data_IF_577700645682
#
_entry.id   IF_577700645682
#
_cell.length_a   1.000
_cell.length_b   1.000
_cell.length_c   1.000
_cell.angle_alpha   90.00
_cell.angle_beta   90.00
_cell.angle_gamma   90.00
#
_symmetry.space_group_name_H-M   'P 1'
#
loop_
_entity.id
_entity.type
_entity.pdbx_description
1 polymer ?
#
# COMPACT_ATOMS: atom_id res chain seq x y z
N UNK A 1 -26.18 -19.55 10.39
CA UNK A 1 -24.84 -19.05 9.50
C UNK A 1 -24.79 -17.58 9.08
N UNK A 2 -23.68 -17.22 9.80
CA UNK A 2 -23.17 -15.49 9.67
C UNK A 2 -22.14 -16.11 8.30
N UNK A 3 -22.64 -14.93 7.38
CA UNK A 3 -21.76 -14.01 6.65
C UNK A 3 -20.76 -13.43 7.08
N UNK A 4 -19.00 -13.93 6.89
CA UNK A 4 -18.20 -13.13 7.52
C UNK A 4 -17.41 -12.13 6.44
N UNK A 5 -17.92 -11.88 5.62
CA UNK A 5 -17.68 -10.99 4.80
C UNK A 5 -19.01 -9.91 4.48
N UNK A 6 -19.81 -9.84 5.68
CA UNK A 6 -21.20 -8.94 5.71
C UNK A 6 -20.44 -7.94 6.70
N UNK A 7 -19.61 -7.59 6.70
CA UNK A 7 -19.01 -6.80 8.36
C UNK A 7 -19.19 -5.30 8.16
N UNK A 8 -20.16 -4.22 8.24
CA UNK A 8 -20.28 -3.44 8.51
C UNK A 8 -19.03 -2.83 9.60
N UNK A 9 -17.61 -2.38 8.47
CA UNK A 9 -16.46 -1.61 9.44
C UNK A 9 -16.56 -0.45 10.39
N UNK A 10 -18.01 0.38 9.83
CA UNK A 10 -18.24 1.68 10.29
C UNK A 10 -19.00 1.38 11.49
N UNK A 11 -19.91 0.40 11.70
CA UNK A 11 -20.72 0.10 12.90
C UNK A 11 -19.94 -1.06 14.04
N UNK A 12 -18.87 -1.65 13.67
CA UNK A 12 -17.82 -1.59 14.45
C UNK A 12 -17.41 -0.82 15.35
N UNK A 13 -17.13 0.38 14.46
CA UNK A 13 -16.55 1.46 15.06
C UNK A 13 -17.16 2.05 15.79
N UNK A 14 -18.82 1.90 16.26
CA UNK A 14 -19.77 2.38 16.82
C UNK A 14 -20.29 1.66 17.90
N UNK A 15 -20.17 0.50 17.83
CA UNK A 15 -20.77 -0.94 18.81
C UNK A 15 -19.68 -1.17 20.10
N UNK A 16 -19.55 -0.07 21.13
CA UNK A 16 -18.89 0.11 22.25
C UNK A 16 -19.52 1.40 23.31
N UNK A 17 -20.17 1.49 24.03
CA UNK A 17 -20.56 2.55 24.53
C UNK A 17 -19.49 3.36 25.32
N UNK A 18 -19.00 4.03 25.01
CA UNK A 18 -18.56 5.72 25.77
C UNK A 18 -17.32 5.03 26.79
N UNK A 19 -15.95 3.95 26.50
CA UNK A 19 -15.13 3.66 26.39
C UNK A 19 -13.74 3.40 25.71
N UNK A 20 -14.06 2.64 24.10
CA UNK A 20 -13.43 2.14 23.90
C UNK A 20 -12.48 3.34 22.95
N UNK A 21 -11.53 3.76 24.01
CA UNK A 21 -10.41 4.40 23.44
C UNK A 21 -9.57 3.89 22.77
N UNK A 22 -8.77 5.01 21.46
CA UNK A 22 -7.94 4.52 20.41
C UNK A 22 -6.89 3.34 20.49
N UNK A 23 -6.96 2.76 22.25
CA UNK A 23 -6.19 1.32 21.57
C UNK A 23 -7.04 0.20 21.68
N UNK A 24 -7.79 0.18 20.63
CA UNK A 24 -7.90 -1.01 20.10
C UNK A 24 -7.76 -1.37 18.49
N UNK A 25 -7.13 0.02 18.26
CA UNK A 25 -6.35 0.11 16.64
C UNK A 25 -5.29 -0.68 17.26
N UNK A 26 -4.48 -1.19 15.82
CA UNK A 26 -3.36 -2.10 15.46
C UNK A 26 -2.31 -0.67 15.44
N UNK A 27 -1.37 -0.23 16.06
CA UNK A 27 -0.71 0.68 15.81
C UNK A 27 0.08 0.94 14.12
N UNK A 28 -0.05 1.90 13.39
CA UNK A 28 0.59 1.67 12.31
C UNK A 28 1.55 1.18 11.88
N UNK A 29 2.61 1.73 12.81
CA UNK A 29 4.08 0.89 13.14
C UNK A 29 3.92 -0.41 13.52
N UNK A 30 2.99 -1.05 13.33
CA UNK A 30 3.11 -2.59 14.04
C UNK A 30 2.92 -3.50 12.41
N UNK A 31 4.00 -3.08 11.28
CA UNK A 31 3.61 -3.49 10.07
C UNK A 31 4.29 -4.99 9.58
N UNK A 32 4.71 -5.64 10.85
CA UNK A 32 5.66 -6.64 11.02
C UNK A 32 6.35 -7.57 9.81
N UNK A 33 5.86 -8.16 9.40
CA UNK A 33 7.05 -9.28 8.20
C UNK A 33 6.63 -8.12 6.79
N UNK A 34 5.73 -6.82 6.94
CA UNK A 34 5.51 -6.50 5.75
C UNK A 34 5.72 -4.95 5.90
N UNK A 35 7.67 -5.05 6.64
CA UNK A 35 7.78 -4.04 6.53
C UNK A 35 8.92 -3.68 5.17
N UNK A 36 8.92 -3.19 4.59
CA UNK A 36 9.90 -2.74 3.46
C UNK A 36 11.41 -3.15 3.83
N UNK A 37 12.24 -4.20 3.15
CA UNK A 37 13.62 -4.14 3.19
C UNK A 37 14.07 -2.34 3.11
N UNK A 38 15.41 -1.69 3.74
CA UNK A 38 16.00 -0.83 3.27
C UNK A 38 16.25 -0.53 2.07
N UNK A 39 16.68 -1.67 1.73
CA UNK A 39 17.25 -1.34 0.18
C UNK A 39 16.39 -1.25 -1.22
N UNK A 40 14.66 -1.72 -0.92
CA UNK A 40 13.83 -1.47 -1.54
C UNK A 40 13.03 -0.02 -1.12
N UNK A 41 13.02 0.91 0.36
CA UNK A 41 12.93 1.82 0.47
C UNK A 41 13.41 2.68 0.25
N UNK A 42 15.01 2.40 0.01
CA UNK A 42 15.79 3.50 -0.29
C UNK A 42 15.70 3.49 -2.05
N UNK A 43 14.92 2.83 -2.81
CA UNK A 43 15.05 2.67 -4.05
C UNK A 43 13.53 3.43 -4.21
N UNK A 44 12.94 3.42 -4.02
CA UNK A 44 11.41 3.72 -3.66
C UNK A 44 11.73 5.66 -3.58
N UNK A 45 12.61 5.35 -2.10
CA UNK A 45 12.73 6.82 -2.37
C UNK A 45 13.06 7.78 -3.31
N UNK A 46 14.02 7.43 -4.18
CA UNK A 46 14.85 7.98 -5.40
C UNK A 46 13.93 8.52 -6.09
N UNK A 47 12.98 7.34 -6.63
CA UNK A 47 11.65 7.39 -7.24
C UNK A 47 10.85 8.93 -7.15
N UNK A 48 10.51 8.43 -5.65
CA UNK A 48 9.71 9.58 -5.13
C UNK A 48 10.32 10.63 -4.98
N UNK A 49 11.46 11.32 -4.80
CA UNK A 49 12.02 12.11 -4.72
C UNK A 49 11.94 13.10 -6.10
N UNK A 50 12.48 12.13 -7.58
CA UNK A 50 12.31 12.84 -8.68
C UNK A 50 11.14 12.74 -9.33
N UNK A 51 9.72 12.06 -8.36
CA UNK A 51 8.49 12.46 -9.12
C UNK A 51 8.42 14.28 -8.13
N UNK A 52 8.65 14.22 -7.18
CA UNK A 52 8.37 15.84 -6.37
C UNK A 52 9.39 16.36 -7.23
N UNK A 53 10.74 16.27 -7.97
CA UNK A 53 11.19 17.06 -8.42
C UNK A 53 10.73 17.40 -9.54
N UNK A 54 10.12 16.62 -10.24
CA UNK A 54 8.62 17.03 -11.58
C UNK A 54 7.86 18.05 -11.33
N UNK A 55 7.23 17.29 -10.42
CA UNK A 55 5.80 18.17 -9.81
C UNK A 55 6.20 19.80 -9.45
N UNK A 56 7.45 20.09 -9.07
CA UNK A 56 7.80 21.49 -8.33
C UNK A 56 8.19 22.02 -9.61
N UNK A 57 8.91 21.63 -10.78
CA UNK A 57 9.08 21.68 -12.11
C UNK A 57 7.92 22.46 -12.90
N UNK A 58 6.87 21.63 -12.86
CA UNK A 58 5.72 21.69 -13.15
C UNK A 58 4.37 23.15 -12.29
N UNK A 59 5.06 23.75 -11.27
CA UNK A 59 4.44 24.51 -10.24
C UNK A 59 3.80 24.29 -8.94
N UNK A 60 3.66 22.65 -8.78
CA UNK A 60 2.83 21.41 -7.86
C UNK A 60 3.30 21.19 -6.82
N UNK A 61 3.52 22.11 -5.92
CA UNK A 61 4.06 22.27 -4.42
C UNK A 61 4.02 20.87 -3.93
N UNK A 62 4.84 19.82 -3.62
CA UNK A 62 4.48 18.45 -3.43
C UNK A 62 5.67 18.15 -2.61
N UNK A 63 5.58 16.90 -1.41
CA UNK A 63 7.02 16.20 -0.74
C UNK A 63 6.54 14.86 -0.15
N UNK A 64 7.71 14.13 0.03
CA UNK A 64 7.78 12.83 0.45
C UNK A 64 7.11 12.45 1.38
N UNK A 65 6.27 11.70 1.54
CA UNK A 65 5.62 11.06 3.13
C UNK A 65 6.30 9.90 3.12
N UNK A 66 7.13 9.79 4.18
CA UNK A 66 7.30 7.77 4.12
C UNK A 66 6.13 7.11 5.53
N UNK A 67 5.23 6.03 4.98
CA UNK A 67 4.79 5.79 5.82
C UNK A 67 5.11 4.59 6.84
N UNK A 68 4.62 4.06 7.37
CA UNK A 68 5.13 3.52 8.53
C UNK A 68 5.85 1.71 7.97
N UNK A 69 5.17 1.55 6.72
CA UNK A 69 5.61 -0.12 6.35
C UNK A 69 7.20 0.60 5.31
N UNK A 70 7.46 1.75 5.77
CA UNK A 70 8.82 2.35 4.91
C UNK A 70 8.72 2.72 3.53
N UNK A 71 7.10 2.39 3.22
CA UNK A 71 6.76 2.98 1.72
C UNK A 71 6.49 4.28 1.35
N UNK A 72 7.36 5.07 0.41
CA UNK A 72 7.28 6.69 0.34
C UNK A 72 6.01 6.95 -1.05
N UNK A 73 5.42 7.90 -0.31
CA UNK A 73 4.27 8.09 -1.26
C UNK A 73 4.67 10.17 -1.44
N UNK A 74 4.34 10.58 -2.54
CA UNK A 74 4.46 11.78 -3.01
C UNK A 74 2.86 12.70 -2.20
N UNK A 75 3.11 13.18 -1.19
CA UNK A 75 1.70 14.67 -0.85
C UNK A 75 1.83 15.12 -1.66
N UNK A 76 1.31 16.03 -2.10
CA UNK A 76 1.12 17.13 -2.73
C UNK A 76 0.42 17.96 -1.83
N UNK A 77 0.62 19.42 -1.67
CA UNK A 77 0.77 20.82 -0.80
C UNK A 77 -0.57 21.18 -1.38
N UNK A 78 -1.92 21.17 -0.40
CA UNK A 78 -2.83 22.30 -0.69
C UNK A 78 -4.02 21.10 -0.88
N UNK A 79 -5.74 21.60 -1.51
CA UNK A 79 -7.06 21.04 -1.40
C UNK A 79 -7.14 20.43 -3.04
N UNK A 80 -5.79 20.53 -4.02
CA UNK A 80 -6.18 19.83 -5.34
C UNK A 80 -5.15 19.45 -5.52
N UNK A 81 -5.29 17.61 -5.60
CA UNK A 81 -4.40 16.79 -5.82
C UNK A 81 -4.58 16.51 -7.32
N UNK A 82 -5.75 16.64 -7.81
CA UNK A 82 -5.79 16.26 -9.13
C UNK A 82 -5.16 16.91 -10.37
N UNK A 83 -4.58 18.43 -10.05
CA UNK A 83 -3.65 19.05 -10.40
C UNK A 83 -1.91 17.91 -11.12
N UNK A 84 -1.86 16.96 -10.21
CA UNK A 84 -0.84 16.27 -10.65
C UNK A 84 -1.15 14.90 -11.84
N UNK A 85 -2.31 14.68 -11.69
CA UNK A 85 -2.57 13.82 -12.91
C UNK A 85 -2.81 14.19 -14.48
N UNK A 86 -3.20 16.09 -14.23
CA UNK A 86 -2.48 16.29 -15.80
C UNK A 86 -0.75 16.75 -16.40
N UNK A 87 0.16 16.16 -15.50
CA UNK A 87 1.83 16.20 -15.13
C UNK A 87 1.92 14.69 -16.04
N UNK A 88 3.03 14.75 -16.66
CA UNK A 88 3.87 13.93 -17.11
C UNK A 88 5.10 13.37 -15.91
N UNK A 89 4.32 13.41 -14.71
CA UNK A 89 5.34 13.04 -14.11
C UNK A 89 5.15 11.71 -13.44
N UNK A 90 4.44 10.62 -13.96
CA UNK A 90 4.16 9.67 -13.89
C UNK A 90 3.76 8.99 -12.47
N UNK A 91 3.12 9.09 -11.24
CA UNK A 91 3.42 9.14 -10.11
C UNK A 91 3.17 7.17 -10.18
N UNK A 92 2.23 6.54 -10.64
CA UNK A 92 2.16 4.93 -10.84
C UNK A 92 3.33 3.90 -10.46
N UNK A 93 4.65 4.75 -11.54
CA UNK A 93 5.83 3.97 -11.09
C UNK A 93 6.22 3.67 -9.46
N UNK A 94 5.65 4.76 -8.45
CA UNK A 94 5.70 4.85 -7.01
C UNK A 94 4.85 3.09 -6.22
N UNK A 95 3.93 3.01 -7.18
CA UNK A 95 2.78 1.72 -6.84
C UNK A 95 3.48 0.21 -7.34
N UNK A 96 4.46 0.26 -8.06
CA UNK A 96 4.97 -0.82 -8.70
C UNK A 96 5.21 -1.92 -7.59
N UNK A 97 4.82 -2.87 -7.44
CA UNK A 97 5.63 -3.94 -6.94
C UNK A 97 7.44 -3.86 -6.56
N UNK A 98 7.67 -3.83 -5.13
CA UNK A 98 9.49 -3.64 -5.11
C UNK A 98 10.06 -5.48 -5.24
N UNK A 99 10.90 -5.42 -5.82
CA UNK A 99 11.76 -6.98 -5.79
C UNK A 99 11.40 -7.59 -4.89
N UNK A 100 11.61 -7.42 -3.63
CA UNK A 100 10.86 -8.31 -2.64
C UNK A 100 9.19 -8.13 -1.79
N UNK A 101 8.35 -8.06 -2.59
CA UNK A 101 7.39 -7.87 -2.63
C UNK A 101 6.73 -9.15 -3.72
N UNK A 102 7.89 -8.68 -5.00
CA UNK A 102 7.31 -9.48 -6.26
C UNK A 102 7.86 -10.79 -5.97
N UNK A 103 9.19 -11.15 -5.34
CA UNK A 103 9.74 -12.46 -4.46
C UNK A 103 8.56 -13.16 -3.61
N UNK A 104 7.66 -12.17 -2.62
CA UNK A 104 6.98 -12.33 -2.06
C UNK A 104 5.51 -13.19 -2.51
N UNK A 105 5.26 -12.39 -3.42
CA UNK A 105 4.21 -12.93 -4.23
C UNK A 105 4.03 -14.21 -5.52
N UNK A 106 5.58 -14.07 -5.86
CA UNK A 106 5.87 -15.29 -6.61
C UNK A 106 5.45 -16.65 -5.70
N UNK A 107 5.88 -16.44 -4.08
CA UNK A 107 6.36 -17.51 -3.66
C UNK A 107 4.59 -17.89 -3.28
N UNK A 108 3.53 -17.25 -3.34
CA UNK A 108 2.34 -16.75 -2.33
C UNK A 108 1.77 -18.01 -3.66
N UNK A 109 1.78 -17.38 -4.94
CA UNK A 109 1.72 -17.52 -6.17
C UNK A 109 2.09 -19.64 -6.23
N UNK A 110 2.75 -19.92 -6.21
CA UNK A 110 3.32 -21.24 -5.41
C UNK A 110 2.51 -22.02 -5.28
N UNK A 111 2.50 -21.32 -3.23
CA UNK A 111 1.96 -22.30 -2.94
C UNK A 111 0.39 -22.37 -2.90
N UNK A 112 -0.25 -21.02 -3.17
CA UNK A 112 -1.76 -21.32 -3.45
C UNK A 112 -2.39 -22.34 -5.33
N UNK A 113 -0.95 -22.77 -6.11
CA UNK A 113 -1.08 -23.18 -6.78
C UNK A 113 -1.23 -24.77 -6.19
N UNK A 114 0.00 -24.91 -5.61
CA UNK A 114 0.14 -25.96 -5.08
C UNK A 114 -1.01 -26.77 -4.04
N UNK A 115 -1.93 -25.70 -3.52
CA UNK A 115 -3.45 -25.91 -3.01
C UNK A 115 -4.53 -26.69 -3.84
N UNK A 116 -4.32 -25.77 -4.95
CA UNK A 116 -5.32 -25.51 -5.94
C UNK A 116 -5.38 -26.86 -6.72
N UNK A 117 -4.30 -27.48 -7.39
CA UNK A 117 -3.76 -28.64 -7.57
C UNK A 117 -4.01 -30.03 -6.84
N UNK A 118 -3.47 -30.01 -5.63
CA UNK A 118 -4.49 -30.83 -4.50
C UNK A 118 -6.14 -31.15 -4.47
N UNK A 119 -6.62 -29.86 -4.76
CA UNK A 119 -8.25 -30.07 -4.83
C UNK A 119 -8.63 -30.22 -6.32
N UNK A 120 -7.61 -30.55 -7.35
CA UNK A 120 -8.45 -30.77 -8.61
C UNK A 120 -8.39 -29.15 -9.63
N UNK A 121 -7.99 -28.72 -9.11
CA UNK A 121 -8.38 -26.93 -9.71
C UNK A 121 -6.92 -27.07 -10.28
N UNK A 122 -7.41 -25.46 -11.40
CA UNK A 122 -6.13 -25.27 -11.97
C UNK A 122 -5.69 -23.88 -11.28
N UNK A 123 -4.34 -23.37 -11.43
CA UNK A 123 -3.62 -22.64 -10.62
C UNK A 123 -4.27 -21.27 -10.92
N UNK A 124 -3.54 -19.77 -10.63
CA UNK A 124 -4.21 -18.82 -10.80
C UNK A 124 -3.39 -17.62 -10.45
N UNK A 125 -3.41 -17.28 -11.00
CA UNK A 125 -2.37 -15.88 -11.20
C UNK A 125 -2.88 -14.77 -10.34
N UNK A 126 -2.07 -14.04 -9.49
CA UNK A 126 -2.17 -13.24 -8.36
C UNK A 126 -1.54 -12.19 -8.77
N UNK A 127 -2.41 -10.89 -9.42
CA UNK A 127 -2.09 -9.82 -10.01
C UNK A 127 -1.65 -8.73 -8.85
N UNK A 128 -1.03 -7.34 -8.62
CA UNK A 128 -0.97 -6.84 -7.89
C UNK A 128 -1.55 -4.90 -8.39
#
# INVERSE_FOLDING_TARGET
>A
MVDPLSVDTVLAARGTDGRGTAADRIDPRAVGPFRLSAADSRTLRRTADDKVACLNRAGIASDVVVGASGRPRVQIVGNDPERALGTRCDLAALDTLTRSEQKALDALTELADACLKRQGREGVQLNS
#
